data_IF_590809644181
#
_entry.id   IF_590809644181
#
_cell.length_a   1.000
_cell.length_b   1.000
_cell.length_c   1.000
_cell.angle_alpha   90.00
_cell.angle_beta   90.00
_cell.angle_gamma   90.00
#
_symmetry.space_group_name_H-M   'P 1'
#
loop_
_entity.id
_entity.type
_entity.pdbx_description
1 polymer ?
#
# COMPACT_ATOMS: atom_id res chain seq x y z
N UNK A 1 19.42 14.19 -6.42
CA UNK A 1 18.42 14.69 -6.15
C UNK A 1 17.73 13.75 -4.75
N UNK A 2 18.00 13.55 -3.39
CA UNK A 2 17.71 12.62 -2.90
C UNK A 2 16.29 12.58 -2.52
N UNK A 3 15.72 11.38 -3.18
CA UNK A 3 14.24 11.17 -3.03
C UNK A 3 14.27 10.62 -1.52
N UNK A 4 14.20 11.21 -0.96
CA UNK A 4 13.96 10.71 1.01
C UNK A 4 12.94 10.15 0.92
N UNK A 5 11.88 9.48 1.70
CA UNK A 5 10.92 8.88 2.45
C UNK A 5 10.91 9.51 3.52
N UNK A 6 9.48 10.34 4.26
CA UNK A 6 9.92 11.39 5.32
C UNK A 6 8.83 10.66 6.15
N UNK A 7 8.94 10.39 7.67
CA UNK A 7 8.24 10.06 8.30
C UNK A 7 7.02 10.54 8.33
N UNK A 8 5.51 9.94 7.99
CA UNK A 8 4.41 10.86 8.03
C UNK A 8 3.28 10.01 8.54
N UNK A 9 3.20 8.49 8.87
CA UNK A 9 2.16 7.66 8.65
C UNK A 9 2.03 7.61 10.24
N UNK A 10 2.90 8.13 11.58
CA UNK A 10 2.44 7.88 12.71
C UNK A 10 1.98 9.34 13.36
N UNK A 11 2.48 10.04 12.33
CA UNK A 11 1.32 11.67 12.92
C UNK A 11 0.07 11.43 11.79
N UNK A 12 0.01 11.29 10.68
CA UNK A 12 -1.22 10.58 10.02
C UNK A 12 -2.30 9.73 11.17
N UNK A 13 -2.09 8.78 12.00
CA UNK A 13 -2.73 7.56 12.57
C UNK A 13 -2.97 8.64 13.93
N UNK A 14 -1.77 9.70 14.68
CA UNK A 14 -2.33 10.03 15.66
C UNK A 14 -3.09 10.98 15.47
N UNK A 15 -3.16 12.08 14.75
CA UNK A 15 -4.23 12.84 13.80
C UNK A 15 -5.70 12.42 13.63
N UNK A 16 -5.84 11.32 13.21
CA UNK A 16 -6.87 10.64 12.82
C UNK A 16 -7.37 10.08 14.49
N UNK A 17 -6.90 9.77 15.38
CA UNK A 17 -7.18 9.51 16.52
C UNK A 17 -7.87 10.69 17.68
N UNK A 18 -6.94 11.71 16.87
CA UNK A 18 -7.55 12.84 18.32
C UNK A 18 -9.19 13.46 17.53
N UNK A 19 -8.92 13.42 16.46
CA UNK A 19 -10.26 13.91 15.51
C UNK A 19 -11.12 13.07 14.25
N UNK A 20 -11.70 12.35 15.04
CA UNK A 20 -12.35 10.42 14.19
C UNK A 20 -13.58 11.31 13.45
N UNK A 21 -14.33 12.55 13.83
CA UNK A 21 -14.78 13.44 12.87
C UNK A 21 -14.90 14.08 11.75
N UNK A 22 -13.24 14.52 12.16
CA UNK A 22 -12.55 14.75 11.48
C UNK A 22 -11.91 13.90 9.36
N UNK A 23 -12.17 13.16 10.08
CA UNK A 23 -11.56 11.66 9.12
C UNK A 23 -12.18 11.78 7.79
N UNK A 24 -13.56 11.97 8.23
CA UNK A 24 -14.46 12.31 6.53
C UNK A 24 -14.54 13.99 6.31
N UNK A 25 -13.19 14.70 6.21
CA UNK A 25 -13.58 15.99 5.72
C UNK A 25 -11.91 16.15 5.37
N UNK A 26 -10.64 15.73 6.78
CA UNK A 26 -9.77 15.80 6.85
C UNK A 26 -8.67 15.35 5.78
N UNK A 27 -9.73 14.54 5.23
CA UNK A 27 -9.24 13.62 3.98
C UNK A 27 -8.13 14.58 3.07
N UNK A 28 -7.62 15.57 3.03
CA UNK A 28 -7.57 16.78 1.69
C UNK A 28 -6.18 17.65 2.86
N UNK A 29 -5.92 17.41 4.14
CA UNK A 29 -5.49 18.59 4.81
C UNK A 29 -3.93 17.89 5.24
N UNK A 30 -3.80 16.63 5.21
CA UNK A 30 -2.26 16.23 6.06
C UNK A 30 -1.47 15.34 5.20
N UNK A 31 -1.55 15.05 2.91
CA UNK A 31 -1.11 14.14 2.19
C UNK A 31 -1.32 14.72 0.97
N UNK A 32 -1.27 15.77 0.19
CA UNK A 32 -0.92 16.09 -0.57
C UNK A 32 0.84 15.79 -0.76
N UNK A 33 0.84 14.59 -1.59
CA UNK A 33 2.23 14.50 -1.85
C UNK A 33 3.28 13.83 -0.81
N UNK A 34 3.01 13.05 0.29
CA UNK A 34 3.32 12.27 1.36
C UNK A 34 4.01 10.83 0.40
N UNK A 35 4.85 10.94 0.49
CA UNK A 35 5.69 9.46 -0.24
C UNK A 35 5.84 8.16 0.81
N UNK A 36 4.94 6.95 0.03
CA UNK A 36 5.08 5.85 0.31
C UNK A 36 6.09 4.93 -0.05
N UNK A 37 6.59 3.57 0.45
CA UNK A 37 7.26 2.34 -0.62
C UNK A 37 6.26 1.52 -0.53
N UNK A 38 5.29 1.08 -1.84
CA UNK A 38 4.82 -0.51 -1.53
C UNK A 38 5.77 -1.84 -0.96
N UNK A 39 5.99 -1.37 0.30
CA UNK A 39 6.78 -3.75 0.56
C UNK A 39 6.26 -4.66 -0.40
N UNK A 40 4.81 -4.94 0.07
CA UNK A 40 3.95 -6.30 -0.59
C UNK A 40 2.74 -6.08 -0.81
N UNK A 41 2.00 -6.85 -1.89
CA UNK A 41 0.61 -6.73 -1.93
C UNK A 41 -0.04 -8.45 -1.37
N UNK A 42 -1.17 -7.87 -0.26
CA UNK A 42 -1.80 -8.75 -0.05
C UNK A 42 -3.23 -8.94 -0.30
N UNK A 43 -3.64 -8.85 -1.46
CA UNK A 43 -5.02 -9.32 -2.66
C UNK A 43 -4.05 -8.78 -3.71
N UNK A 44 -4.62 -9.76 -4.67
CA UNK A 44 -4.34 -9.42 -6.05
C UNK A 44 -5.81 -10.08 -6.73
N UNK A 45 -5.76 -9.41 -7.83
CA UNK A 45 -7.09 -9.31 -8.87
C UNK A 45 -6.78 -10.65 -9.24
N UNK A 46 -8.37 -11.44 -9.59
CA UNK A 46 -7.75 -12.67 -10.62
C UNK A 46 -7.69 -12.95 -11.53
N UNK A 47 -6.42 -13.74 -12.13
CA UNK A 47 -6.25 -13.35 -13.20
C UNK A 47 -7.08 -13.47 -14.86
N UNK A 48 -8.18 -14.28 -14.15
CA UNK A 48 -9.04 -14.61 -15.31
C UNK A 48 -10.28 -13.41 -15.35
N UNK A 49 -9.69 -12.58 -14.32
CA UNK A 49 -11.18 -11.70 -14.58
C UNK A 49 -9.67 -10.06 -13.62
N UNK A 50 -9.43 -9.45 -14.60
CA UNK A 50 -8.39 -8.65 -14.05
C UNK A 50 -9.14 -7.24 -14.29
N UNK A 51 -10.43 -7.30 -14.65
CA UNK A 51 -11.31 -5.61 -14.56
C UNK A 51 -12.39 -6.15 -13.30
N UNK A 52 -12.01 -7.11 -12.72
CA UNK A 52 -12.87 -6.86 -11.05
C UNK A 52 -12.59 -5.83 -10.79
N UNK A 53 -14.15 -5.19 -10.04
CA UNK A 53 -13.95 -3.94 -9.06
C UNK A 53 -13.62 -4.08 -7.78
N UNK A 54 -11.97 -4.76 -7.45
CA UNK A 54 -12.05 -5.20 -6.08
C UNK A 54 -10.83 -4.21 -5.95
N UNK A 55 -10.64 -3.68 -4.38
CA UNK A 55 -9.80 -3.09 -3.72
C UNK A 55 -8.61 -4.10 -3.92
N UNK A 56 -7.35 -3.26 -3.51
CA UNK A 56 -6.28 -4.25 -3.23
C UNK A 56 -5.65 -3.47 -1.92
N UNK A 57 -5.31 -4.54 -1.16
CA UNK A 57 -4.51 -4.36 0.00
C UNK A 57 -3.29 -4.60 -0.38
N UNK A 58 -1.89 -3.85 0.53
CA UNK A 58 -0.78 -3.83 0.48
C UNK A 58 -0.08 -3.07 1.59
N UNK A 59 1.20 -3.76 1.83
CA UNK A 59 1.79 -3.11 3.08
C UNK A 59 2.41 -1.88 2.47
N UNK A 60 2.69 -0.77 3.03
CA UNK A 60 2.86 0.49 2.56
C UNK A 60 3.95 0.89 3.66
N UNK A 61 4.98 1.22 3.45
CA UNK A 61 5.72 1.72 4.30
C UNK A 61 6.59 3.17 4.30
N UNK A 62 6.80 4.10 5.20
CA UNK A 62 7.44 5.48 4.80
C UNK A 62 9.19 5.08 5.56
N UNK A 63 9.92 6.00 5.83
CA UNK A 63 11.09 5.89 6.37
C UNK A 63 11.23 5.00 7.82
N UNK A 64 10.12 5.11 8.45
CA UNK A 64 10.31 4.77 10.12
C UNK A 64 9.69 3.92 10.61
N UNK A 65 8.22 4.18 10.04
CA UNK A 65 6.92 2.78 10.00
C UNK A 65 6.35 2.37 8.94
N UNK A 66 5.57 1.10 8.76
CA UNK A 66 4.57 0.06 8.24
C UNK A 66 3.54 0.39 8.52
N UNK A 67 2.58 0.77 7.36
CA UNK A 67 0.93 0.09 8.10
C UNK A 67 0.76 -0.92 6.65
N UNK A 68 -0.43 -1.49 6.50
CA UNK A 68 -1.32 -1.96 5.84
C UNK A 68 -2.51 -1.07 4.72
N UNK A 69 -2.25 -0.64 4.17
CA UNK A 69 -3.48 0.02 3.08
C UNK A 69 -4.05 -0.52 1.70
N UNK A 70 -5.35 0.04 2.17
CA UNK A 70 -6.33 -0.38 0.73
C UNK A 70 -6.61 0.43 -0.13
N UNK A 71 -5.94 0.47 -1.31
CA UNK A 71 -6.07 1.40 -2.51
C UNK A 71 -7.77 0.99 -3.19
N UNK A 72 -8.41 1.75 -3.16
CA UNK A 72 -9.64 1.89 -4.04
C UNK A 72 -9.45 1.38 -4.99
N UNK A 73 -10.77 0.27 -5.43
CA UNK A 73 -10.76 -0.33 -7.10
C UNK A 73 -10.77 0.89 -8.01
N UNK A 74 -11.26 1.75 -7.89
CA UNK A 74 -11.50 2.94 -8.84
C UNK A 74 -10.06 3.65 -8.80
N UNK A 75 -9.39 3.93 -7.54
CA UNK A 75 -7.84 4.13 -8.02
C UNK A 75 -7.00 3.93 -8.58
N UNK A 76 -6.85 2.23 -8.62
CA UNK A 76 -6.62 1.47 -9.25
C UNK A 76 -6.72 1.56 -10.63
N UNK A 77 -8.07 1.03 -11.35
CA UNK A 77 -8.73 1.16 -12.23
C UNK A 77 -8.08 2.13 -13.03
N UNK A 78 -7.86 3.66 -12.65
CA UNK A 78 -7.53 5.00 -12.97
C UNK A 78 -6.24 4.57 -13.53
N UNK A 79 -5.42 3.96 -12.46
CA UNK A 79 -4.00 4.00 -12.71
C UNK A 79 -4.41 2.70 -14.15
N UNK A 80 -4.67 1.92 -14.23
CA UNK A 80 -4.63 0.36 -15.25
C UNK A 80 -4.62 1.50 -16.14
N UNK A 81 -5.93 2.16 -16.42
CA UNK A 81 -6.25 2.90 -17.59
C UNK A 81 -5.13 3.74 -18.32
N UNK A 82 -4.43 4.12 -17.07
CA UNK A 82 -3.63 5.25 -17.74
C UNK A 82 -2.04 5.02 -17.62
N UNK A 83 -1.86 3.41 -17.49
CA UNK A 83 -0.53 2.64 -17.24
C UNK A 83 -0.11 2.03 -18.54
N UNK A 84 -0.54 1.76 -19.58
CA UNK A 84 -0.39 1.71 -21.45
C UNK A 84 -0.35 -0.16 -20.95
N UNK A 85 -0.97 -1.02 -19.97
CA UNK A 85 -0.87 -2.41 -19.43
C UNK A 85 -0.37 -3.03 -18.23
N UNK A 86 0.17 -1.71 -17.50
CA UNK A 86 1.45 -2.63 -16.21
C UNK A 86 0.16 -2.24 -15.35
N UNK A 87 0.65 -3.67 -14.73
CA UNK A 87 -0.54 -4.44 -13.37
C UNK A 87 -0.12 -3.11 -11.89
N UNK A 88 -0.91 -2.75 -11.55
CA UNK A 88 -0.84 -2.34 -10.31
C UNK A 88 -0.08 -3.05 -9.16
N UNK A 89 -0.18 -4.48 -9.47
CA UNK A 89 0.78 -5.48 -8.65
C UNK A 89 1.85 -5.85 -8.90
N UNK A 90 2.03 -4.97 -10.24
CA UNK A 90 3.55 -4.98 -10.57
C UNK A 90 4.53 -4.11 -9.97
N UNK A 91 4.12 -3.05 -9.31
CA UNK A 91 4.47 -2.04 -8.63
C UNK A 91 5.19 -2.49 -7.30
N UNK A 92 5.17 -3.76 -6.79
CA UNK A 92 6.02 -3.89 -5.62
C UNK A 92 7.28 -3.45 -5.62
N UNK A 93 7.72 -2.89 -4.64
CA UNK A 93 9.25 -1.89 -4.07
C UNK A 93 8.78 -0.70 -4.74
N UNK A 94 7.87 -0.08 -5.02
CA UNK A 94 7.77 1.27 -5.60
C UNK A 94 7.05 2.16 -5.27
N UNK A 95 7.63 3.38 -5.25
CA UNK A 95 7.66 4.55 -4.63
C UNK A 95 5.81 5.42 -4.84
N UNK A 96 5.27 5.49 -4.09
CA UNK A 96 3.70 6.66 -4.74
C UNK A 96 4.12 7.52 -3.43
N UNK A 97 3.56 8.88 -4.44
CA UNK A 97 2.76 9.55 -3.73
C UNK A 97 1.36 9.36 -3.45
N UNK A 98 1.29 9.45 -2.26
CA UNK A 98 -0.39 9.56 -1.95
C UNK A 98 -0.75 10.87 -1.79
N UNK A 99 -2.01 11.16 -2.90
CA UNK A 99 -2.30 12.55 -3.00
C UNK A 99 -3.75 12.92 -2.16
N UNK A 100 -4.58 11.69 -1.82
CA UNK A 100 -5.65 11.26 -1.06
C UNK A 100 -6.03 10.19 -0.23
N UNK A 101 -6.30 9.88 1.09
CA UNK A 101 -6.24 9.25 2.03
C UNK A 101 -6.68 9.27 3.13
N UNK A 102 -7.39 8.49 4.01
CA UNK A 102 -7.57 8.24 5.16
C UNK A 102 -7.45 7.02 5.83
N UNK A 103 -7.49 7.05 7.25
CA UNK A 103 -6.71 6.39 8.27
C UNK A 103 -8.25 5.63 8.73
N UNK A 104 -8.41 4.77 8.91
CA UNK A 104 -9.51 4.32 9.44
C UNK A 104 -9.04 2.62 10.18
N UNK A 105 -9.88 2.00 10.94
CA UNK A 105 -9.47 1.05 11.87
C UNK A 105 -10.19 0.08 10.68
N UNK A 106 -10.13 -0.63 10.15
CA UNK A 106 -10.30 -1.61 9.32
C UNK A 106 -10.05 -3.53 9.04
N UNK A 107 -10.93 -4.18 8.69
CA UNK A 107 -10.30 -5.95 8.58
C UNK A 107 -9.11 -6.00 7.28
N UNK A 108 -8.34 -6.20 7.68
CA UNK A 108 -7.35 -6.07 6.24
C UNK A 108 -7.43 -7.63 6.19
N UNK A 109 -7.67 -7.50 5.05
CA UNK A 109 -7.93 -8.79 3.92
C UNK A 109 -6.20 -9.65 3.57
N UNK A 110 -5.99 -10.86 3.96
CA UNK A 110 -4.84 -11.53 2.86
C UNK A 110 -5.01 -12.47 2.17
N UNK A 111 -4.88 -12.50 1.37
CA UNK A 111 -5.56 -13.61 0.05
C UNK A 111 -3.81 -14.01 -0.06
N UNK A 112 -3.16 -14.68 1.31
CA UNK A 112 -1.88 -15.92 0.43
C UNK A 112 -2.69 -16.72 -0.56
N UNK A 113 -2.56 -16.77 -1.77
CA UNK A 113 -2.15 -17.63 -2.46
C UNK A 113 -2.02 -19.71 -1.94
N UNK A 114 -2.91 -19.58 -0.88
CA UNK A 114 -2.70 -20.87 -0.49
C UNK A 114 -4.43 -21.72 -0.76
N UNK A 115 -4.87 -22.63 -1.47
CA UNK A 115 -5.81 -23.29 -1.58
C UNK A 115 -7.15 -23.62 -0.50
N UNK A 116 -6.71 -22.91 0.63
CA UNK A 116 -7.69 -23.17 1.46
C UNK A 116 -8.36 -21.98 2.15
N UNK A 117 -9.50 -21.86 2.18
CA UNK A 117 -10.35 -21.24 1.63
C UNK A 117 -10.87 -20.32 3.42
N UNK A 118 -9.47 -19.47 4.03
CA UNK A 118 -9.72 -18.93 5.22
C UNK A 118 -9.11 -17.53 4.91
N UNK A 119 -9.86 -16.33 4.35
CA UNK A 119 -9.16 -15.00 4.28
C UNK A 119 -8.92 -15.02 5.78
N UNK A 120 -7.92 -14.83 5.78
CA UNK A 120 -7.47 -14.03 7.00
C UNK A 120 -7.15 -13.08 7.50
N UNK A 121 -8.67 -12.26 8.24
CA UNK A 121 -8.96 -10.87 8.43
C UNK A 121 -8.30 -10.99 9.68
N UNK A 122 -7.38 -9.72 9.98
CA UNK A 122 -6.83 -9.08 11.03
C UNK A 122 -7.45 -7.95 11.24
N UNK A 123 -7.82 -7.09 12.26
CA UNK A 123 -8.28 -5.86 12.74
C UNK A 123 -6.92 -4.96 12.97
N UNK A 124 -6.46 -4.15 12.18
CA UNK A 124 -5.32 -3.30 12.24
C UNK A 124 -5.96 -1.96 11.73
N UNK A 125 -4.76 -0.58 12.21
CA UNK A 125 -5.30 0.25 11.65
C UNK A 125 -4.83 0.50 10.10
N UNK A 126 -5.62 0.66 9.22
CA UNK A 126 -5.06 0.52 7.84
C UNK A 126 -5.23 2.09 6.85
N UNK A 127 -4.73 2.32 6.02
CA UNK A 127 -5.09 3.58 5.27
C UNK A 127 -5.44 3.19 4.54
N UNK A 128 -6.80 4.09 3.81
CA UNK A 128 -7.50 4.02 2.77
C UNK A 128 -6.89 5.00 1.56
N UNK A 129 -6.22 4.72 1.18
CA UNK A 129 -5.97 5.69 -0.33
C UNK A 129 -6.88 5.73 -1.58
N UNK A 130 -7.51 6.75 -1.60
CA UNK A 130 -8.56 7.15 -2.59
C UNK A 130 -7.60 7.41 -4.54
N UNK A 131 -6.37 8.41 -3.67
CA UNK A 131 -5.93 8.72 -5.21
C UNK A 131 -4.61 8.82 -4.63
N UNK A 132 -3.82 8.22 -5.80
CA UNK A 132 -2.25 8.26 -5.95
C UNK A 132 -1.68 8.55 -6.92
N UNK A 133 -0.08 8.36 -7.22
CA UNK A 133 0.81 8.70 -8.51
C UNK A 133 2.26 8.31 -8.00
N UNK A 134 2.31 7.24 -9.03
CA UNK A 134 3.56 6.72 -9.17
C UNK A 134 4.79 7.49 -9.23
N UNK A 135 5.69 7.38 -8.45
CA UNK A 135 6.79 8.43 -8.65
C UNK A 135 7.97 7.60 -8.61
N UNK A 136 8.28 7.10 -9.00
CA UNK A 136 9.45 5.92 -9.14
C UNK A 136 8.99 4.30 -9.10
N UNK A 137 9.20 3.51 -10.05
CA UNK A 137 9.42 2.09 -10.43
C UNK A 137 10.84 1.53 -9.56
N UNK A 138 10.87 0.98 -8.67
CA UNK A 138 12.02 0.72 -7.53
C UNK A 138 12.07 -0.44 -8.78
N UNK A 139 13.19 -1.01 -9.60
CA UNK A 139 12.74 -2.42 -9.72
C UNK A 139 13.50 -3.31 -9.25
N UNK A 140 12.64 -4.56 -9.27
CA UNK A 140 13.10 -6.05 -8.02
C UNK A 140 14.38 -5.29 -7.60
N UNK A 141 14.07 -5.13 -5.94
CA UNK A 141 15.87 -5.62 -5.35
C UNK A 141 15.31 -7.39 -5.17
N UNK A 142 15.98 -7.55 -5.61
CA UNK A 142 16.17 -9.67 -5.73
C UNK A 142 16.13 -10.11 -3.92
N UNK A 143 14.84 -9.84 -3.90
CA UNK A 143 14.97 -11.20 -2.65
C UNK A 143 16.50 -11.60 -1.87
N UNK A 144 16.97 -10.70 -0.71
CA UNK A 144 18.28 -11.48 -0.11
C UNK A 144 17.88 -12.57 0.50
N UNK A 145 17.89 -13.58 -0.32
CA UNK A 145 17.93 -14.76 0.67
C UNK A 145 19.82 -15.19 0.63
N UNK A 146 20.15 -13.93 1.75
CA UNK A 146 21.45 -13.73 1.51
C UNK A 146 22.12 -14.33 3.03
N UNK A 147 21.18 -14.84 4.15
CA UNK A 147 22.86 -15.54 5.25
C UNK A 147 22.89 -17.02 4.44
N UNK A 148 24.13 -16.89 3.96
CA UNK A 148 24.85 -17.82 3.94
C UNK A 148 25.49 -17.78 5.07
N UNK A 149 25.54 -18.70 6.86
CA UNK A 149 25.90 -19.13 7.79
C UNK A 149 27.66 -19.59 7.33
N UNK A 150 28.53 -18.12 7.58
CA UNK A 150 29.82 -18.91 7.09
C UNK A 150 30.01 -19.17 8.31
N UNK A 151 30.02 -20.77 8.39
CA UNK A 151 30.48 -21.98 9.39
C UNK A 151 31.51 -22.74 9.31
N UNK A 152 33.15 -21.80 9.71
CA UNK A 152 34.13 -22.28 9.71
C UNK A 152 34.02 -24.26 9.91
N UNK A 153 34.74 -25.29 9.43
CA UNK A 153 34.97 -26.41 9.48
C UNK A 153 35.75 -26.93 8.71
#
# INVERSE_FOLDING_TARGET
MSRSLRPWLHEAVRTASENPDANSSAAEKHSVGSRVQILRFLTFRPENDPRTPMDIWAQVRDRTHWMPARFASASVDDFQINSGGMRFTQLRGAILAINKCRVTLDHVQTDCTRKNSNHDLFGAVTLHVDQFTVLDVLGDTPDDDGLKYAADG
#
